data_IF_833926526371
#
_entry.id   IF_833926526371
#
_cell.length_a   1.000
_cell.length_b   1.000
_cell.length_c   1.000
_cell.angle_alpha   90.00
_cell.angle_beta   90.00
_cell.angle_gamma   90.00
#
_symmetry.space_group_name_H-M   'P 1'
#
loop_
_entity.id
_entity.type
_entity.pdbx_description
1 polymer ?
#
# COMPACT_ATOMS: atom_id res chain seq x y z
N UNK A 1 -4.81 18.82 21.16
CA UNK A 1 -3.74 17.86 21.90
C UNK A 1 -4.42 17.82 23.39
N UNK A 2 -4.37 16.53 23.33
CA UNK A 2 -5.21 15.71 24.87
C UNK A 2 -4.19 15.75 25.64
N UNK A 3 -4.95 16.83 27.06
CA UNK A 3 -4.13 16.84 28.11
C UNK A 3 -3.28 15.28 28.97
N UNK A 4 -2.06 15.64 28.96
CA UNK A 4 -1.18 14.29 28.73
C UNK A 4 -0.93 14.27 29.57
N UNK A 5 -1.13 12.56 30.31
CA UNK A 5 -1.19 11.93 31.36
C UNK A 5 -0.26 11.28 31.99
N UNK A 6 1.01 11.38 32.88
CA UNK A 6 1.77 11.04 33.43
C UNK A 6 1.23 9.61 34.02
N UNK A 7 2.26 8.53 34.03
CA UNK A 7 2.05 7.32 34.62
C UNK A 7 2.37 7.32 36.46
N UNK A 8 0.89 7.68 36.71
CA UNK A 8 0.61 7.91 37.84
C UNK A 8 1.09 7.07 39.19
N UNK A 9 2.07 6.00 38.92
CA UNK A 9 2.40 4.80 39.84
C UNK A 9 3.81 4.74 39.09
N UNK A 10 4.80 5.08 38.49
CA UNK A 10 6.11 4.90 38.32
C UNK A 10 6.84 6.08 39.07
N UNK A 11 8.00 5.69 40.04
CA UNK A 11 8.75 6.35 40.29
C UNK A 11 9.38 7.53 39.96
N UNK A 12 9.55 8.80 40.59
CA UNK A 12 9.62 9.84 39.86
C UNK A 12 11.14 9.99 39.06
N UNK A 13 12.25 9.13 39.55
CA UNK A 13 13.68 8.95 38.96
C UNK A 13 13.40 8.71 37.85
N UNK A 14 12.78 7.20 37.68
CA UNK A 14 12.16 6.33 36.30
C UNK A 14 11.37 7.29 35.55
N UNK A 15 9.90 8.18 35.56
CA UNK A 15 9.89 9.06 35.02
C UNK A 15 10.78 9.78 34.58
N UNK A 16 11.35 10.19 35.32
CA UNK A 16 12.62 11.47 34.48
C UNK A 16 13.73 10.73 33.57
N UNK A 17 13.88 9.60 33.57
CA UNK A 17 14.90 8.88 32.74
C UNK A 17 14.03 8.66 31.80
N UNK A 18 13.17 8.37 31.87
CA UNK A 18 12.24 8.24 29.94
C UNK A 18 11.82 9.38 29.87
N UNK A 19 11.14 10.79 30.51
CA UNK A 19 10.98 11.61 29.89
C UNK A 19 12.41 12.45 29.33
N UNK A 20 13.74 12.09 29.90
CA UNK A 20 14.76 12.43 29.25
C UNK A 20 15.16 12.00 28.24
N UNK A 21 14.79 10.36 27.80
CA UNK A 21 15.26 9.61 26.83
C UNK A 21 14.29 10.23 26.07
N UNK A 22 12.72 10.54 26.03
CA UNK A 22 11.99 10.91 24.85
C UNK A 22 12.69 12.36 23.95
N UNK A 23 12.85 13.33 24.88
CA UNK A 23 13.39 14.22 25.06
C UNK A 23 14.39 14.26 24.04
N UNK A 24 15.42 13.47 24.78
CA UNK A 24 16.68 13.24 23.45
C UNK A 24 16.50 12.78 21.95
N UNK A 25 15.62 12.28 21.80
CA UNK A 25 15.11 11.14 20.45
C UNK A 25 14.14 12.45 20.08
N UNK A 26 13.71 13.58 20.41
CA UNK A 26 12.63 14.93 19.96
C UNK A 26 13.46 15.54 19.26
N UNK A 27 14.74 16.05 20.25
CA UNK A 27 15.83 16.47 19.83
C UNK A 27 16.53 16.22 18.59
N UNK A 28 16.50 15.30 18.29
CA UNK A 28 17.72 14.21 17.16
C UNK A 28 16.61 14.48 16.01
N UNK A 29 15.08 14.39 16.16
CA UNK A 29 14.34 14.40 14.85
C UNK A 29 14.26 15.80 14.76
N UNK A 30 14.25 16.81 14.99
CA UNK A 30 13.57 18.26 15.47
C UNK A 30 14.64 18.93 13.76
N UNK A 31 13.24 19.42 12.98
CA UNK A 31 14.08 19.72 11.67
C UNK A 31 15.07 21.28 11.48
N UNK A 32 16.08 21.25 11.85
CA UNK A 32 17.14 22.82 12.33
C UNK A 32 17.08 23.28 10.84
N UNK A 33 16.67 23.17 10.11
CA UNK A 33 16.52 23.83 8.84
C UNK A 33 15.33 24.94 8.74
N UNK A 34 13.93 23.96 9.56
CA UNK A 34 12.62 24.56 9.59
C UNK A 34 12.56 24.91 11.13
N UNK A 35 13.47 24.87 11.99
CA UNK A 35 13.51 25.78 13.59
C UNK A 35 14.85 26.26 13.92
N UNK A 36 15.69 27.22 12.82
CA UNK A 36 17.22 27.34 12.89
C UNK A 36 17.00 28.17 13.83
N UNK A 37 16.01 29.11 15.35
CA UNK A 37 16.35 29.66 16.39
C UNK A 37 16.55 28.77 17.13
N UNK A 38 16.76 27.17 17.10
CA UNK A 38 16.97 26.31 18.11
C UNK A 38 18.54 25.62 18.21
N UNK A 39 19.00 25.98 17.32
CA UNK A 39 20.67 25.92 16.94
C UNK A 39 21.13 27.66 17.59
N UNK A 40 20.68 28.10 17.35
CA UNK A 40 20.94 29.42 17.50
C UNK A 40 20.77 30.16 19.06
N UNK A 41 20.41 29.50 19.62
CA UNK A 41 20.04 29.25 20.89
C UNK A 41 19.04 30.99 21.39
N UNK A 42 18.92 31.05 20.27
CA UNK A 42 17.51 32.33 20.53
C UNK A 42 16.19 31.85 20.45
N UNK A 43 15.44 33.12 20.84
CA UNK A 43 13.94 33.07 20.71
C UNK A 43 13.52 33.21 18.98
N UNK A 44 12.96 32.46 18.61
CA UNK A 44 12.53 32.93 17.27
C UNK A 44 11.70 33.90 17.30
N UNK A 45 12.09 34.86 15.81
CA UNK A 45 11.28 36.09 15.12
C UNK A 45 10.20 35.85 14.85
N UNK A 46 9.21 36.63 14.43
CA UNK A 46 7.63 36.70 14.07
C UNK A 46 7.71 36.05 12.60
N UNK A 47 8.67 36.43 11.90
CA UNK A 47 8.97 35.95 10.60
C UNK A 47 9.34 34.53 10.88
N UNK A 48 10.76 34.75 11.60
CA UNK A 48 10.73 32.68 11.76
C UNK A 48 9.64 31.94 12.25
N UNK A 49 8.51 32.52 13.11
CA UNK A 49 7.80 31.27 13.88
C UNK A 49 7.00 31.43 12.75
N UNK A 50 6.43 32.41 11.93
CA UNK A 50 5.52 32.35 10.88
C UNK A 50 5.61 30.98 9.57
N UNK A 51 7.06 31.26 8.78
CA UNK A 51 7.20 30.25 8.15
C UNK A 51 7.80 29.08 8.85
N UNK A 52 8.28 28.68 9.88
CA UNK A 52 7.87 27.57 10.63
C UNK A 52 7.16 27.02 10.19
N UNK A 53 5.89 27.78 10.81
CA UNK A 53 4.52 27.54 11.30
C UNK A 53 4.06 26.80 9.72
N UNK A 54 4.03 27.65 8.77
CA UNK A 54 2.90 27.39 7.70
C UNK A 54 4.05 25.70 6.90
N UNK A 55 5.25 25.52 7.25
CA UNK A 55 6.00 24.58 6.68
C UNK A 55 5.15 23.58 7.66
N UNK A 56 4.95 23.54 8.73
CA UNK A 56 4.38 22.37 9.92
C UNK A 56 3.37 21.84 9.31
N UNK A 57 2.59 23.43 8.70
CA UNK A 57 1.14 22.98 8.72
C UNK A 57 1.02 22.71 7.07
N UNK A 58 1.54 23.07 6.41
CA UNK A 58 1.34 22.06 5.31
C UNK A 58 2.14 20.55 5.26
N UNK A 59 3.21 20.02 5.86
CA UNK A 59 3.72 18.80 6.20
C UNK A 59 2.18 18.07 6.59
N UNK A 60 1.84 18.44 7.90
CA UNK A 60 0.70 18.27 8.32
C UNK A 60 -0.16 17.90 7.88
N UNK A 61 -0.73 18.69 6.74
CA UNK A 61 -1.99 18.32 5.50
C UNK A 61 -1.35 17.42 4.94
N UNK A 62 -0.35 17.59 4.27
CA UNK A 62 -0.70 16.57 3.11
C UNK A 62 -0.05 15.02 4.22
N UNK A 63 0.70 14.48 5.33
CA UNK A 63 0.10 13.54 6.00
C UNK A 63 -1.17 13.27 6.72
N UNK A 64 -1.78 13.91 6.80
CA UNK A 64 -3.65 13.71 6.10
C UNK A 64 -4.29 13.43 5.43
N UNK A 65 -3.80 13.95 4.39
CA UNK A 65 -4.63 14.21 2.85
C UNK A 65 -4.31 13.14 2.30
N UNK A 66 -2.93 12.35 2.07
CA UNK A 66 -2.22 11.07 1.51
C UNK A 66 -2.91 10.55 1.89
N UNK A 67 -3.39 9.56 2.66
CA UNK A 67 -3.78 8.24 3.08
C UNK A 67 -5.55 8.45 2.73
N UNK A 68 -5.82 9.36 3.10
CA UNK A 68 -7.15 9.69 2.20
C UNK A 68 -7.46 9.95 1.11
N UNK A 69 -6.42 10.31 0.45
CA UNK A 69 -6.72 10.54 -1.23
C UNK A 69 -6.42 9.07 -1.81
N UNK A 70 -5.45 8.13 -1.12
CA UNK A 70 -5.10 6.63 -1.71
C UNK A 70 -6.35 5.81 -1.13
N UNK A 71 -6.60 5.94 -0.38
CA UNK A 71 -7.79 4.65 0.36
C UNK A 71 -9.13 5.43 -0.77
N UNK A 72 -9.52 6.32 -0.80
CA UNK A 72 -10.64 7.16 -1.95
C UNK A 72 -10.13 6.55 -3.66
N UNK A 73 -8.99 6.24 -4.07
CA UNK A 73 -8.40 5.93 -5.08
C UNK A 73 -8.72 4.65 -5.07
N UNK A 74 -8.12 3.53 -4.02
CA UNK A 74 -8.31 2.11 -4.07
C UNK A 74 -9.37 1.99 -4.39
N UNK A 75 -10.40 2.22 -3.14
CA UNK A 75 -11.72 2.00 -3.39
C UNK A 75 -13.03 2.29 -4.25
N UNK A 76 -12.25 3.37 -5.80
CA UNK A 76 -12.82 3.36 -6.71
C UNK A 76 -11.96 2.59 -7.63
N UNK A 77 -11.34 1.82 -7.95
CA UNK A 77 -10.79 1.02 -8.24
C UNK A 77 -11.18 -0.55 -8.19
N UNK A 78 -11.10 -1.02 -7.21
CA UNK A 78 -12.27 -1.98 -6.82
C UNK A 78 -13.75 -2.33 -7.06
N UNK A 79 -14.17 -0.96 -6.70
CA UNK A 79 -15.74 -0.88 -7.55
C UNK A 79 -15.78 -0.57 -8.84
N UNK A 80 -14.77 -0.07 -9.90
CA UNK A 80 -14.37 -0.49 -11.23
C UNK A 80 -14.50 -2.03 -11.06
N UNK A 81 -13.51 -2.23 -10.84
CA UNK A 81 -13.16 -3.96 -11.14
C UNK A 81 -14.56 -4.49 -10.64
N UNK A 82 -15.27 -4.75 -9.43
CA UNK A 82 -16.39 -5.26 -9.61
C UNK A 82 -17.48 -5.14 -10.12
N UNK A 83 -17.74 -3.81 -10.48
CA UNK A 83 -19.22 -3.46 -11.95
C UNK A 83 -18.29 -4.59 -12.94
N UNK A 84 -17.27 -4.41 -13.38
CA UNK A 84 -16.96 -4.71 -14.50
C UNK A 84 -17.12 -6.43 -14.49
N UNK A 85 -16.78 -6.51 -13.77
CA UNK A 85 -16.77 -8.28 -13.16
C UNK A 85 -18.31 -8.89 -12.76
N UNK A 86 -18.95 -7.65 -12.40
CA UNK A 86 -20.54 -8.43 -12.12
C UNK A 86 -21.28 -8.34 -13.95
N UNK A 87 -21.03 -6.97 -14.57
CA UNK A 87 -21.75 -7.02 -16.03
C UNK A 87 -21.18 -8.33 -16.81
N UNK A 88 -20.21 -8.97 -16.17
CA UNK A 88 -20.08 -10.19 -17.11
C UNK A 88 -20.24 -11.49 -15.92
N UNK A 89 -21.20 -11.21 -15.30
CA UNK A 89 -21.68 -12.71 -14.30
C UNK A 89 -21.02 -13.11 -13.11
N UNK A 90 -19.88 -12.99 -12.84
CA UNK A 90 -19.16 -13.13 -11.56
C UNK A 90 -19.85 -12.48 -10.43
N UNK A 91 -19.34 -13.46 -9.60
CA UNK A 91 -20.23 -13.15 -8.51
C UNK A 91 -18.98 -12.93 -7.41
N UNK A 92 -19.46 -11.84 -6.28
CA UNK A 92 -18.44 -11.99 -4.84
C UNK A 92 -18.61 -12.80 -4.55
N UNK A 93 -17.93 -13.49 -3.73
CA UNK A 93 -17.72 -14.21 -2.83
C UNK A 93 -16.62 -14.29 -1.86
N UNK A 94 -16.62 -14.49 -0.69
CA UNK A 94 -15.61 -14.62 0.56
C UNK A 94 -14.85 -16.24 0.29
N UNK A 95 -13.66 -15.98 0.62
CA UNK A 95 -13.23 -17.11 0.56
C UNK A 95 -12.42 -17.66 1.69
N UNK A 96 -12.84 -18.42 2.57
CA UNK A 96 -12.35 -18.56 3.60
C UNK A 96 -10.79 -18.94 3.98
N UNK A 97 -10.34 -18.02 5.31
CA UNK A 97 -8.81 -18.30 5.29
C UNK A 97 -8.53 -19.63 5.82
N UNK A 98 -7.26 -20.23 5.25
CA UNK A 98 -6.30 -21.17 5.52
C UNK A 98 -7.18 -22.46 4.53
N UNK A 99 -8.15 -22.06 3.22
CA UNK A 99 -8.45 -23.01 1.72
C UNK A 99 -7.76 -22.70 1.12
N UNK A 100 -6.80 -23.33 0.32
CA UNK A 100 -6.16 -23.21 -0.83
C UNK A 100 -6.76 -22.22 -1.98
N UNK A 101 -6.35 -21.46 -2.32
CA UNK A 101 -7.11 -20.67 -3.52
C UNK A 101 -7.38 -21.35 -4.73
N UNK A 102 -6.70 -22.48 -4.78
CA UNK A 102 -7.22 -23.20 -6.30
C UNK A 102 -8.67 -23.73 -6.10
N UNK A 103 -9.11 -23.78 -4.79
CA UNK A 103 -10.33 -24.08 -3.97
C UNK A 103 -11.30 -22.97 -4.36
N UNK A 104 -11.11 -21.70 -4.85
CA UNK A 104 -12.25 -20.79 -5.01
C UNK A 104 -13.17 -21.50 -6.25
N UNK A 105 -14.29 -20.98 -6.06
CA UNK A 105 -15.43 -21.50 -7.03
C UNK A 105 -15.22 -20.16 -8.48
N UNK A 106 -15.62 -21.54 -9.31
CA UNK A 106 -15.22 -20.78 -11.55
C UNK A 106 -16.14 -20.11 -11.18
N UNK A 107 -16.04 -18.25 -11.51
CA UNK A 107 -16.70 -17.45 -11.67
C UNK A 107 -17.06 -16.32 -10.81
N UNK A 108 -15.98 -16.50 -9.80
CA UNK A 108 -16.00 -16.01 -8.11
C UNK A 108 -15.08 -15.05 -8.45
N UNK A 109 -14.88 -14.07 -7.31
CA UNK A 109 -13.82 -12.99 -6.81
C UNK A 109 -13.56 -12.51 -5.12
N UNK A 110 -12.92 -12.29 -5.08
CA UNK A 110 -13.04 -11.63 -3.53
C UNK A 110 -11.79 -9.99 -3.89
N UNK A 111 -12.69 -9.41 -2.65
CA UNK A 111 -11.24 -8.57 -2.60
C UNK A 111 -10.34 -8.24 -1.51
N UNK A 112 -9.59 -7.98 -1.41
CA UNK A 112 -8.39 -7.69 -0.05
C UNK A 112 -8.09 -9.08 0.03
N UNK A 113 -7.81 -10.44 -0.37
CA UNK A 113 -7.87 -12.07 0.37
C UNK A 113 -6.34 -12.10 0.43
N UNK A 114 -6.22 -12.32 1.33
CA UNK A 114 -4.98 -12.76 2.25
C UNK A 114 -4.39 -13.97 1.79
N UNK A 115 -3.19 -14.16 1.23
CA UNK A 115 -2.31 -15.22 0.46
C UNK A 115 -1.27 -15.33 1.60
N UNK A 116 -1.23 -16.70 1.58
CA UNK A 116 -0.10 -16.90 3.16
C UNK A 116 0.73 -17.34 2.02
N UNK A 117 2.43 -16.49 2.18
CA UNK A 117 3.12 -16.96 1.49
C UNK A 117 4.28 -16.85 2.15
N UNK A 118 5.35 -17.91 1.43
CA UNK A 118 6.41 -18.56 2.25
C UNK A 118 6.58 -19.67 2.55
N UNK A 119 7.50 -20.66 2.57
CA UNK A 119 7.91 -21.68 2.85
C UNK A 119 7.79 -22.26 4.09
N UNK A 120 8.97 -21.46 4.73
CA UNK A 120 9.23 -21.80 6.16
C UNK A 120 8.37 -21.01 7.00
N UNK A 121 8.19 -20.27 7.09
CA UNK A 121 7.33 -18.99 8.01
C UNK A 121 6.36 -18.61 6.82
N UNK A 122 5.19 -18.50 6.95
CA UNK A 122 4.11 -18.50 6.25
C UNK A 122 3.63 -16.68 6.80
N UNK A 123 3.90 -15.84 5.87
CA UNK A 123 3.16 -14.58 6.37
C UNK A 123 2.08 -14.28 5.64
N UNK A 124 0.76 -13.59 5.40
CA UNK A 124 -0.50 -13.02 4.94
C UNK A 124 0.01 -11.90 4.33
N UNK A 125 0.13 -12.03 2.91
CA UNK A 125 0.27 -10.88 1.98
C UNK A 125 -1.46 -10.55 1.48
N UNK A 126 -1.96 -9.18 1.81
CA UNK A 126 -3.03 -8.92 0.97
C UNK A 126 -2.79 -8.96 -0.38
N UNK A 127 -3.83 -9.64 -1.24
CA UNK A 127 -4.09 -9.01 -2.92
C UNK A 127 -5.24 -8.13 -3.06
N UNK A 128 -5.38 -7.66 -3.51
CA UNK A 128 -6.78 -6.61 -3.71
C UNK A 128 -7.35 -6.77 -4.45
N UNK A 129 -7.50 -7.98 -5.48
CA UNK A 129 -8.60 -8.62 -6.55
C UNK A 129 -8.31 -9.94 -6.66
N UNK A 130 -8.47 -11.07 -6.18
CA UNK A 130 -8.42 -12.49 -6.93
C UNK A 130 -10.00 -12.74 -7.45
N UNK A 131 -9.72 -13.28 -8.85
CA UNK A 131 -10.68 -13.67 -9.34
C UNK A 131 -10.35 -15.01 -10.25
N UNK A 132 -11.58 -16.30 -9.98
CA UNK A 132 -11.23 -17.45 -10.73
C UNK A 132 -12.02 -17.52 -11.53
N UNK A 133 -11.42 -17.47 -12.80
CA UNK A 133 -12.12 -17.50 -14.24
C UNK A 133 -13.55 -18.36 -13.92
N UNK A 134 -14.33 -18.24 -14.71
CA UNK A 134 -15.50 -18.90 -15.17
C UNK A 134 -14.96 -20.56 -15.31
N UNK A 135 -14.16 -20.17 -16.89
CA UNK A 135 -13.17 -21.64 -17.44
C UNK A 135 -11.76 -21.61 -16.44
N UNK A 136 -11.83 -22.36 -15.86
CA UNK A 136 -10.44 -22.91 -14.94
C UNK A 136 -9.81 -23.10 -15.61
N UNK A 137 -8.53 -22.59 -15.25
CA UNK A 137 -7.07 -22.89 -15.83
C UNK A 137 -6.46 -24.26 -15.00
N UNK A 138 -5.80 -25.07 -16.13
CA UNK A 138 -5.53 -26.19 -15.86
C UNK A 138 -4.50 -26.43 -14.18
N UNK A 139 -4.12 -25.41 -14.04
CA UNK A 139 -3.47 -25.25 -12.13
C UNK A 139 -4.28 -24.69 -11.46
N UNK A 140 -6.00 -24.84 -12.14
CA UNK A 140 -6.79 -23.96 -11.00
C UNK A 140 -6.70 -22.45 -10.36
N UNK A 141 -5.11 -22.02 -10.51
CA UNK A 141 -4.95 -21.09 -10.25
C UNK A 141 -5.85 -19.83 -10.25
N UNK A 142 -6.29 -18.86 -9.21
CA UNK A 142 -7.02 -17.61 -10.24
C UNK A 142 -6.13 -16.50 -10.40
N UNK A 143 -6.67 -15.67 -11.53
CA UNK A 143 -6.09 -14.36 -11.45
C UNK A 143 -5.79 -13.15 -10.26
N UNK A 144 -4.61 -13.07 -10.18
CA UNK A 144 -4.32 -12.02 -8.93
C UNK A 144 -4.08 -10.27 -9.38
N UNK A 145 -4.68 -9.19 -9.15
CA UNK A 145 -4.86 -8.64 -9.15
C UNK A 145 -4.37 -7.17 -8.16
N UNK A 146 -3.49 -6.66 -8.47
CA UNK A 146 -3.00 -5.53 -7.67
C UNK A 146 -2.87 -3.82 -8.31
N UNK A 147 -4.17 -3.66 -7.15
CA UNK A 147 -4.81 -2.19 -8.19
C UNK A 147 -3.60 -1.02 -7.54
N UNK A 148 -2.91 -0.07 -8.37
CA UNK A 148 -2.02 0.91 -8.08
C UNK A 148 -2.60 2.16 -8.50
N UNK A 149 -2.29 2.95 -7.58
CA UNK A 149 -2.39 4.18 -8.03
C UNK A 149 -1.27 5.45 -8.26
N UNK A 150 -1.01 6.32 -9.05
CA UNK A 150 0.11 7.38 -8.91
C UNK A 150 -0.13 8.71 -9.44
N UNK A 151 -0.33 9.51 -8.97
CA UNK A 151 0.07 10.98 -9.21
C UNK A 151 0.72 11.82 -9.33
N UNK A 152 2.12 10.81 -8.64
CA UNK A 152 3.57 11.81 -9.11
C UNK A 152 4.37 10.81 -9.31
N UNK A 153 5.55 11.95 -9.58
CA UNK A 153 6.63 10.63 -10.48
C UNK A 153 7.96 10.44 -9.54
N UNK A 154 7.94 10.81 -8.37
CA UNK A 154 8.79 10.67 -7.02
C UNK A 154 8.45 9.39 -6.21
N UNK A 155 7.29 8.90 -5.97
CA UNK A 155 6.53 7.83 -5.33
C UNK A 155 6.37 6.58 -5.84
N UNK A 156 6.87 6.33 -7.32
CA UNK A 156 7.05 5.47 -7.86
C UNK A 156 8.23 4.29 -7.84
N UNK A 157 8.93 4.73 -7.37
CA UNK A 157 10.05 4.47 -6.93
C UNK A 157 10.67 3.47 -6.17
N UNK A 158 10.01 3.81 -5.07
CA UNK A 158 10.00 3.03 -4.02
C UNK A 158 9.26 1.96 -4.08
N UNK A 159 7.67 2.19 -4.58
CA UNK A 159 6.99 0.99 -4.71
C UNK A 159 6.94 0.06 -5.46
N UNK A 160 7.90 0.27 -6.41
CA UNK A 160 8.49 -1.05 -7.86
C UNK A 160 8.93 -2.25 -7.05
N UNK A 161 9.63 -2.30 -6.19
CA UNK A 161 10.57 -2.94 -5.38
C UNK A 161 9.41 -3.84 -4.40
N UNK A 162 8.18 -3.31 -3.83
CA UNK A 162 6.99 -4.00 -3.11
C UNK A 162 6.56 -5.30 -3.97
N UNK A 163 6.39 -4.74 -5.31
CA UNK A 163 5.54 -5.51 -6.17
C UNK A 163 6.31 -6.67 -7.18
N UNK A 164 7.69 -6.51 -6.90
CA UNK A 164 8.98 -7.29 -7.23
C UNK A 164 8.90 -8.28 -6.12
N UNK A 165 9.08 -8.10 -5.35
CA UNK A 165 9.22 -8.77 -3.93
C UNK A 165 7.87 -9.46 -4.01
N UNK A 166 6.60 -9.02 -4.07
CA UNK A 166 5.33 -10.15 -3.82
C UNK A 166 5.45 -10.50 -5.25
N UNK A 167 5.74 -10.97 -6.20
CA UNK A 167 5.77 -11.32 -7.43
C UNK A 167 6.65 -12.69 -7.39
N UNK A 168 7.74 -12.67 -6.92
CA UNK A 168 8.64 -13.66 -6.50
C UNK A 168 8.30 -14.63 -5.41
N UNK A 169 7.59 -14.27 -4.23
CA UNK A 169 7.01 -15.07 -3.06
C UNK A 169 5.98 -15.75 -3.31
N UNK A 170 4.71 -15.26 -4.39
CA UNK A 170 3.91 -15.39 -4.92
C UNK A 170 4.32 -16.74 -5.87
N UNK A 171 5.36 -16.58 -6.94
CA UNK A 171 6.00 -17.52 -7.38
C UNK A 171 6.46 -18.89 -6.45
N UNK A 172 7.08 -18.16 -5.59
CA UNK A 172 7.87 -19.53 -4.79
C UNK A 172 6.76 -20.27 -4.32
N UNK A 173 5.77 -19.69 -3.53
CA UNK A 173 4.54 -20.08 -3.10
C UNK A 173 3.55 -21.39 -3.98
N UNK A 174 3.51 -20.05 -4.88
CA UNK A 174 1.96 -21.35 -6.06
C UNK A 174 2.68 -21.69 -7.39
N UNK A 175 3.59 -21.29 -7.92
CA UNK A 175 4.52 -22.05 -8.54
C UNK A 175 4.84 -20.68 -9.83
N UNK A 176 6.11 -20.49 -10.68
CA UNK A 176 6.16 -19.83 -11.55
C UNK A 176 4.70 -19.30 -12.84
N UNK A 177 3.85 -20.05 -12.97
CA UNK A 177 2.73 -19.88 -13.90
C UNK A 177 1.50 -19.04 -12.74
N UNK A 178 1.89 -18.46 -11.61
CA UNK A 178 0.79 -17.77 -11.25
C UNK A 178 0.50 -16.47 -11.91
N UNK A 179 -0.63 -16.31 -12.05
CA UNK A 179 -1.28 -15.38 -12.77
C UNK A 179 -1.19 -13.77 -12.02
N UNK A 180 0.07 -12.71 -12.01
CA UNK A 180 -0.02 -11.72 -10.96
C UNK A 180 0.14 -10.63 -12.12
N UNK A 181 -0.90 -9.18 -12.25
CA UNK A 181 -0.95 -7.97 -12.74
C UNK A 181 -1.27 -7.16 -11.88
N UNK A 182 -0.77 -6.24 -12.45
CA UNK A 182 -0.96 -4.61 -11.85
C UNK A 182 -2.97 -3.81 -12.56
N UNK A 183 -3.31 -3.39 -11.99
CA UNK A 183 -4.40 -2.52 -12.26
C UNK A 183 -3.91 -1.01 -12.47
N UNK A 184 -3.43 0.02 -13.26
CA UNK A 184 -2.80 1.15 -12.89
C UNK A 184 -4.25 2.30 -13.12
N UNK A 185 -3.84 3.01 -12.28
CA UNK A 185 -4.79 4.32 -12.56
C UNK A 185 -3.87 5.38 -12.45
N UNK A 186 -3.80 6.65 -13.37
CA UNK A 186 -2.94 7.83 -13.37
C UNK A 186 -1.48 7.16 -14.36
N UNK A 187 -0.69 8.13 -14.18
CA UNK A 187 0.73 8.20 -14.85
C UNK A 187 1.67 7.32 -14.57
N UNK A 188 2.63 6.34 -14.94
CA UNK A 188 3.37 5.38 -14.77
C UNK A 188 4.78 5.93 -15.39
N UNK A 189 6.08 6.17 -15.37
CA UNK A 189 6.60 6.66 -16.09
C UNK A 189 7.42 5.44 -16.58
N UNK A 190 8.32 4.94 -17.70
CA UNK A 190 8.77 4.09 -18.56
C UNK A 190 9.65 3.20 -17.63
N UNK A 191 10.13 4.08 -16.80
CA UNK A 191 11.51 3.03 -15.72
C UNK A 191 10.93 2.28 -14.49
N UNK A 192 9.85 2.58 -14.40
CA UNK A 192 8.64 1.81 -13.66
C UNK A 192 8.46 0.76 -14.47
N UNK A 193 7.44 1.11 -16.21
CA UNK A 193 7.04 -0.07 -16.31
C UNK A 193 7.86 -0.86 -17.09
N UNK A 194 9.08 -0.54 -17.28
CA UNK A 194 10.20 -1.32 -17.84
C UNK A 194 10.86 -2.13 -16.62
N UNK A 195 11.05 -1.87 -15.17
CA UNK A 195 11.10 -1.99 -14.21
C UNK A 195 10.14 -3.69 -13.66
N UNK A 196 8.84 -3.53 -14.09
CA UNK A 196 7.47 -4.18 -13.37
C UNK A 196 8.02 -5.49 -14.37
N UNK A 197 8.42 -5.20 -15.98
CA UNK A 197 8.27 -6.05 -17.14
C UNK A 197 9.23 -6.81 -17.27
N UNK A 198 10.39 -6.38 -16.43
CA UNK A 198 11.68 -7.38 -16.16
C UNK A 198 11.76 -8.16 -14.88
N UNK A 199 10.42 -7.85 -13.92
CA UNK A 199 10.49 -8.79 -13.14
C UNK A 199 9.15 -9.37 -13.48
N UNK A 200 8.89 -9.72 -14.57
CA UNK A 200 7.60 -10.42 -15.26
C UNK A 200 6.34 -10.31 -14.69
N UNK A 201 5.81 -8.95 -14.52
CA UNK A 201 4.87 -8.09 -13.98
C UNK A 201 4.20 -7.55 -15.14
N UNK A 202 3.24 -8.04 -15.81
CA UNK A 202 2.04 -7.35 -16.62
C UNK A 202 0.97 -6.50 -15.90
N UNK A 203 0.97 -5.58 -16.51
CA UNK A 203 -0.60 -4.83 -16.41
C UNK A 203 -1.52 -4.45 -17.11
N UNK A 204 -2.57 -3.85 -16.68
CA UNK A 204 -3.90 -3.45 -17.22
C UNK A 204 -3.82 -2.03 -16.99
N UNK A 205 -4.33 -1.02 -18.03
CA UNK A 205 -4.79 0.44 -17.49
C UNK A 205 -6.22 0.59 -17.12
N UNK A 206 -6.15 1.27 -16.13
CA UNK A 206 -7.92 1.46 -15.57
C UNK A 206 -8.85 2.02 -16.71
N UNK A 207 -8.09 2.87 -17.58
CA UNK A 207 -8.80 3.47 -19.27
C UNK A 207 -9.22 2.19 -20.07
N UNK A 208 -8.57 1.47 -19.51
CA UNK A 208 -8.78 0.24 -20.48
C UNK A 208 -9.22 -0.75 -20.44
N UNK A 209 -10.00 -1.12 -18.79
CA UNK A 209 -10.61 -2.14 -18.46
C UNK A 209 -11.19 -3.54 -19.15
N UNK A 210 -10.94 -3.53 -19.89
CA UNK A 210 -11.34 -4.63 -20.96
C UNK A 210 -10.36 -5.24 -21.55
N UNK A 211 -8.92 -5.02 -21.36
CA UNK A 211 -7.72 -5.89 -21.42
C UNK A 211 -7.47 -7.03 -20.34
N UNK A 212 -8.42 -6.48 -19.17
CA UNK A 212 -8.47 -7.61 -18.42
C UNK A 212 -8.90 -9.16 -19.36
N UNK A 213 -9.62 -8.82 -20.06
CA UNK A 213 -9.90 -10.12 -21.00
C UNK A 213 -9.30 -11.30 -21.21
N UNK A 214 -7.80 -10.32 -21.60
CA UNK A 214 -6.73 -10.90 -22.19
C UNK A 214 -6.40 -12.10 -20.94
N UNK A 215 -6.45 -11.77 -19.79
CA UNK A 215 -6.23 -12.61 -19.03
C UNK A 215 -7.37 -14.17 -18.93
N UNK A 216 -7.82 -13.97 -19.59
CA UNK A 216 -8.69 -14.95 -19.52
C UNK A 216 -10.33 -15.15 -19.70
N UNK A 217 -11.09 -13.92 -18.59
CA UNK A 217 -11.80 -13.37 -17.45
C UNK A 217 -13.06 -13.63 -18.37
#
# INVERSE_FOLDING_TARGET
MEAGKLAARMKEELLLEHLTAVCRVLNKLLDRDIFPWLDAGKAATAHERDRASTIVADRLCSSIANPIVRNAQEQRQLDMIGDFLGRRGYRKQAHPAGKPIADMGPGTYAFRLNLPLGKALKVNVPVDVVVQPKKLRKDRLPILIEAKSAGDFTNTNKRRKEEATKVHQLQASYGAAVPYVLFLCGYFGSDYLGYEAAEGIDWVWEHRIDDLLKLGL
#
